data_IF_643944240006
#
_entry.id   IF_643944240006
#
_cell.length_a   1.000
_cell.length_b   1.000
_cell.length_c   1.000
_cell.angle_alpha   90.00
_cell.angle_beta   90.00
_cell.angle_gamma   90.00
#
_symmetry.space_group_name_H-M   'P 1'
#
loop_
_entity.id
_entity.type
_entity.pdbx_description
1 polymer ?
#
# COMPACT_ATOMS: atom_id res chain seq x y z
N UNK A 1 0.37 39.31 -2.91
CA UNK A 1 0.78 38.41 -1.52
C UNK A 1 -0.48 37.78 -0.57
N UNK A 2 -0.78 36.57 -1.22
CA UNK A 2 -2.15 35.93 -0.83
C UNK A 2 -1.71 34.77 -0.07
N UNK A 3 -2.64 34.90 1.39
CA UNK A 3 -2.20 33.93 2.34
C UNK A 3 -3.34 32.97 1.95
N UNK A 4 -3.04 31.84 1.99
CA UNK A 4 -3.80 30.24 1.18
C UNK A 4 -3.64 29.57 2.70
N UNK A 5 -4.64 29.94 3.67
CA UNK A 5 -4.91 29.57 5.15
C UNK A 5 -5.27 27.73 4.61
N UNK A 6 -4.35 27.04 4.74
CA UNK A 6 -4.80 25.71 5.00
C UNK A 6 -5.23 25.16 6.40
N UNK A 7 -6.51 24.84 6.02
CA UNK A 7 -7.68 23.82 6.81
C UNK A 7 -7.32 22.42 6.81
N UNK A 8 -6.42 21.96 7.48
CA UNK A 8 -6.44 20.33 7.84
C UNK A 8 -7.50 20.21 8.66
N UNK A 9 -8.58 19.05 8.16
CA UNK A 9 -9.77 18.86 8.88
C UNK A 9 -8.94 17.20 9.23
N UNK A 10 -9.28 17.11 10.64
CA UNK A 10 -8.91 16.24 12.12
C UNK A 10 -10.38 15.04 11.55
N UNK A 11 -10.04 14.11 10.91
CA UNK A 11 -10.65 13.15 11.35
C UNK A 11 -10.63 11.86 11.88
N UNK A 12 -11.78 12.16 13.15
CA UNK A 12 -11.66 11.28 14.41
C UNK A 12 -12.39 9.76 13.54
N UNK A 13 -11.62 8.41 14.00
CA UNK A 13 -12.51 7.41 13.48
C UNK A 13 -12.18 6.91 15.00
N UNK A 14 -13.79 6.31 15.30
CA UNK A 14 -13.85 5.51 16.70
C UNK A 14 -14.14 4.34 16.65
N UNK A 15 -12.79 3.61 16.66
CA UNK A 15 -12.91 1.93 16.53
C UNK A 15 -13.72 1.78 18.42
N UNK A 16 -14.75 0.72 17.84
CA UNK A 16 -15.33 0.01 18.91
C UNK A 16 -14.23 -1.40 19.29
N UNK A 17 -13.26 -0.96 19.80
CA UNK A 17 -12.32 -2.21 19.72
C UNK A 17 -13.35 -3.40 20.80
N UNK A 18 -14.02 -4.51 20.26
CA UNK A 18 -13.66 -6.08 21.12
C UNK A 18 -12.32 -6.39 20.65
N UNK A 19 -11.94 -6.12 22.01
CA UNK A 19 -10.05 -6.54 22.54
C UNK A 19 -10.42 -8.25 22.65
N UNK A 20 -10.04 -9.42 21.71
CA UNK A 20 -9.55 -10.63 21.66
C UNK A 20 -9.01 -10.71 23.36
N UNK A 21 -9.60 -11.72 23.77
CA UNK A 21 -8.94 -11.72 25.33
C UNK A 21 -7.35 -11.75 25.47
N UNK A 22 -7.00 -12.16 24.66
CA UNK A 22 -5.01 -12.34 25.34
C UNK A 22 -4.07 -12.27 23.64
N UNK A 23 -3.89 -10.84 23.93
CA UNK A 23 -2.94 -10.26 22.58
C UNK A 23 -1.67 -9.22 23.40
N UNK A 24 -0.80 -9.67 24.43
CA UNK A 24 -0.38 -8.92 25.24
C UNK A 24 0.50 -7.37 24.89
N UNK A 25 0.48 -7.31 23.56
CA UNK A 25 0.82 -6.62 22.63
C UNK A 25 0.28 -5.97 21.55
N UNK A 26 -1.06 -6.01 21.48
CA UNK A 26 -1.86 -5.77 20.16
C UNK A 26 -0.63 -4.09 18.96
N UNK A 27 -0.30 -5.21 18.32
CA UNK A 27 1.12 -4.36 17.18
C UNK A 27 0.03 -3.46 16.67
N UNK A 28 0.30 -1.84 16.78
CA UNK A 28 -0.67 -1.20 16.08
C UNK A 28 -0.41 -1.32 14.53
N UNK A 29 -1.86 -1.28 13.87
CA UNK A 29 -1.85 -1.83 12.38
C UNK A 29 -1.82 0.12 12.07
N UNK A 30 -0.41 0.28 11.56
CA UNK A 30 -0.77 1.94 10.90
C UNK A 30 -0.98 1.46 9.49
N UNK A 31 -1.74 2.82 9.03
CA UNK A 31 -1.70 2.75 7.39
C UNK A 31 -0.38 3.19 6.63
N UNK A 32 -0.31 2.95 5.65
CA UNK A 32 0.91 3.45 4.96
C UNK A 32 0.54 4.47 3.90
N UNK A 33 1.79 5.05 2.92
CA UNK A 33 0.87 6.53 2.28
C UNK A 33 0.08 6.23 0.74
N UNK A 34 0.04 4.52 0.74
CA UNK A 34 -0.17 3.77 -0.34
C UNK A 34 -2.20 3.60 0.18
N UNK A 35 -2.41 3.36 1.29
CA UNK A 35 -3.40 3.08 2.10
C UNK A 35 -3.66 1.67 2.61
N UNK A 36 -2.43 0.93 2.32
CA UNK A 36 -2.38 -0.38 2.88
C UNK A 36 -2.13 -0.65 4.09
N UNK A 37 -2.05 -1.81 5.22
CA UNK A 37 -1.35 -1.52 6.64
C UNK A 37 0.31 -2.09 5.98
N UNK A 38 1.29 -1.29 7.15
CA UNK A 38 2.02 -1.08 6.57
C UNK A 38 2.91 0.39 7.60
N UNK A 39 4.03 -0.12 7.16
CA UNK A 39 4.96 1.62 7.76
C UNK A 39 4.67 2.54 6.66
N UNK A 40 5.47 3.17 6.54
CA UNK A 40 5.58 4.99 5.76
C UNK A 40 5.19 4.44 4.06
N UNK A 41 6.26 3.73 3.59
CA UNK A 41 5.64 3.25 2.35
C UNK A 41 6.17 1.90 2.05
N UNK A 42 6.91 1.19 3.29
CA UNK A 42 7.49 -0.31 3.43
C UNK A 42 6.35 -1.39 4.08
N UNK A 43 5.93 -2.37 3.44
CA UNK A 43 5.10 -3.20 3.24
C UNK A 43 5.07 -4.13 4.40
N UNK A 44 4.26 -4.59 5.85
CA UNK A 44 4.60 -5.26 6.80
C UNK A 44 3.73 -6.57 6.21
N UNK A 45 4.28 -8.01 7.88
CA UNK A 45 2.78 -8.62 7.43
C UNK A 45 2.40 -8.72 8.50
N UNK A 46 1.67 -7.23 8.80
CA UNK A 46 0.45 -6.88 9.96
C UNK A 46 -0.54 -6.99 8.90
N UNK A 47 -1.72 -6.99 9.65
CA UNK A 47 -3.15 -7.02 9.14
C UNK A 47 -4.27 -6.68 9.89
N UNK A 48 -4.90 -5.72 9.58
CA UNK A 48 -6.11 -5.25 10.61
C UNK A 48 -7.40 -6.12 11.04
N UNK A 49 -7.94 -5.66 11.70
CA UNK A 49 -9.09 -6.71 12.74
C UNK A 49 -10.58 -7.04 11.28
N UNK A 50 -10.49 -8.38 10.91
CA UNK A 50 -11.39 -8.71 9.65
C UNK A 50 -12.97 -7.90 10.10
N UNK A 51 -13.25 -7.74 9.04
CA UNK A 51 -13.86 -6.46 8.19
C UNK A 51 -13.42 -4.96 8.65
N UNK A 52 -12.70 -4.88 8.83
CA UNK A 52 -12.55 -3.10 9.48
C UNK A 52 -11.78 -2.89 7.58
N UNK A 53 -12.40 -1.45 7.80
CA UNK A 53 -12.87 -0.38 6.66
C UNK A 53 -11.84 0.66 7.09
N UNK A 54 -10.86 1.20 6.15
CA UNK A 54 -10.15 2.09 6.52
C UNK A 54 -10.36 3.24 4.94
N UNK A 55 -10.33 4.41 5.05
CA UNK A 55 -10.33 5.37 3.91
C UNK A 55 -9.71 6.59 4.16
N UNK A 56 -9.10 7.10 3.29
CA UNK A 56 -8.08 8.25 3.06
C UNK A 56 -7.23 9.15 2.66
N UNK A 57 -6.96 10.19 2.48
CA UNK A 57 -6.16 10.66 1.73
C UNK A 57 -4.81 11.27 2.45
N UNK A 58 -3.68 10.85 1.15
CA UNK A 58 -2.44 11.04 1.88
C UNK A 58 -1.49 12.52 0.41
N UNK A 59 -1.21 13.11 0.80
CA UNK A 59 -0.57 14.06 -0.02
C UNK A 59 1.60 14.06 0.25
N UNK A 60 2.29 13.45 -0.96
CA UNK A 60 3.66 13.19 -1.21
C UNK A 60 3.98 13.97 -2.41
N UNK A 61 4.49 14.47 -2.54
CA UNK A 61 5.00 15.57 -3.27
C UNK A 61 5.67 14.78 -4.39
N UNK A 62 5.49 14.05 -6.04
CA UNK A 62 4.05 15.41 -6.75
C UNK A 62 2.75 14.17 -6.87
N UNK A 63 2.16 13.20 -6.02
CA UNK A 63 1.84 12.05 -5.70
C UNK A 63 0.39 13.11 -4.89
N UNK A 64 -0.86 12.84 -5.15
CA UNK A 64 -2.15 13.11 -4.57
C UNK A 64 -3.08 11.58 -4.51
N UNK A 65 -2.87 10.94 -3.11
CA UNK A 65 -3.59 9.65 -2.88
C UNK A 65 -4.93 9.48 -2.06
N UNK A 66 -5.81 8.90 -3.12
CA UNK A 66 -6.76 8.74 -2.31
C UNK A 66 -6.87 7.55 -2.13
N UNK A 67 -7.54 6.46 -1.29
CA UNK A 67 -7.21 5.38 -1.04
C UNK A 67 -8.30 4.54 -0.51
N UNK A 68 -9.42 3.30 0.04
CA UNK A 68 -10.30 2.86 0.47
C UNK A 68 -9.74 1.35 0.73
N UNK A 69 -9.43 0.82 2.24
CA UNK A 69 -8.70 -0.13 2.57
C UNK A 69 -10.03 -1.02 3.00
N UNK A 70 -10.15 -2.53 2.41
CA UNK A 70 -11.13 -3.25 3.05
C UNK A 70 -10.45 -4.65 3.72
N UNK A 71 -10.12 -4.83 5.09
CA UNK A 71 -9.86 -6.27 5.63
C UNK A 71 -10.88 -7.19 5.22
N UNK A 72 -10.59 -7.53 4.48
CA UNK A 72 -11.93 -8.54 3.68
C UNK A 72 -11.92 -9.78 4.79
N UNK A 73 -11.05 -10.57 4.79
CA UNK A 73 -10.76 -11.49 5.66
C UNK A 73 -9.73 -11.19 6.62
N UNK A 74 -9.35 -12.12 7.68
CA UNK A 74 -8.13 -12.54 8.59
C UNK A 74 -7.00 -12.41 7.85
N UNK A 75 -7.03 -12.44 6.47
CA UNK A 75 -5.87 -13.65 5.87
C UNK A 75 -5.70 -12.35 4.49
N UNK A 76 -6.51 -11.92 4.14
CA UNK A 76 -7.02 -10.98 2.81
C UNK A 76 -7.19 -9.22 3.11
N UNK A 77 -6.16 -8.78 2.73
CA UNK A 77 -6.71 -7.22 2.29
C UNK A 77 -6.58 -6.51 1.20
N UNK A 78 -7.30 -5.83 0.82
CA UNK A 78 -7.10 -5.03 -0.33
C UNK A 78 -7.68 -3.38 -0.21
N UNK A 79 -6.73 -3.18 -1.12
CA UNK A 79 -7.06 -1.54 -1.72
C UNK A 79 -6.81 -1.30 -2.89
N UNK A 80 -8.13 -0.60 -2.86
CA UNK A 80 -8.44 0.84 -4.15
C UNK A 80 -7.68 1.90 -3.53
N UNK A 81 -7.24 2.15 -4.84
CA UNK A 81 -6.24 3.39 -4.74
C UNK A 81 -6.76 4.89 -6.20
N UNK A 82 -6.40 5.60 -5.83
CA UNK A 82 -6.86 6.61 -7.10
C UNK A 82 -5.97 7.59 -6.68
N UNK A 83 -4.60 7.72 -7.66
CA UNK A 83 -3.70 8.46 -8.05
C UNK A 83 -3.64 9.69 -8.58
N UNK A 84 -3.61 11.10 -8.37
CA UNK A 84 -2.95 12.38 -9.18
C UNK A 84 -1.61 12.39 -9.16
N UNK A 85 -1.14 12.70 -10.18
CA UNK A 85 0.51 12.78 -10.23
C UNK A 85 0.38 14.32 -10.85
N UNK A 86 0.65 15.45 -9.87
CA UNK A 86 0.44 16.93 -10.20
C UNK A 86 1.48 17.50 -11.38
N UNK A 87 2.92 16.77 -11.94
CA UNK A 87 3.76 17.47 -12.13
C UNK A 87 3.60 16.53 -13.60
N UNK A 88 2.79 16.22 -13.95
CA UNK A 88 2.38 15.28 -15.25
C UNK A 88 0.65 16.05 -15.92
N UNK A 89 0.45 16.57 -17.18
CA UNK A 89 -0.75 16.72 -17.65
C UNK A 89 -1.52 15.15 -17.45
N UNK A 90 -2.51 15.26 -17.61
CA UNK A 90 -3.41 14.51 -17.96
C UNK A 90 -3.47 13.36 -19.61
N UNK A 91 -3.01 14.16 -20.47
CA UNK A 91 -2.46 13.80 -21.78
C UNK A 91 -1.36 14.40 -22.04
N UNK A 92 -0.58 13.53 -23.36
CA UNK A 92 0.29 14.24 -23.87
C UNK A 92 0.00 15.49 -24.85
N UNK A 93 -1.36 15.71 -24.66
CA UNK A 93 -1.63 17.16 -25.97
C UNK A 93 -2.03 18.41 -24.63
N UNK A 94 -1.32 19.44 -24.68
CA UNK A 94 -1.63 19.90 -23.96
C UNK A 94 -2.92 20.74 -23.85
N UNK A 95 -3.78 21.48 -24.65
CA UNK A 95 -5.44 21.63 -25.40
C UNK A 95 -6.49 20.67 -24.69
N UNK A 96 -6.30 19.03 -24.67
CA UNK A 96 -6.89 18.65 -24.13
C UNK A 96 -6.84 18.58 -22.87
N UNK A 97 -5.74 18.32 -22.19
CA UNK A 97 -5.13 18.38 -20.61
C UNK A 97 -5.96 19.36 -19.85
N UNK A 98 -5.15 21.28 -20.19
CA UNK A 98 -6.21 21.80 -19.56
C UNK A 98 -5.16 22.26 -18.11
N UNK A 99 -5.93 21.96 -17.26
CA UNK A 99 -5.68 22.14 -15.48
C UNK A 99 -5.63 20.87 -14.84
N UNK A 100 -5.90 19.67 -16.06
CA UNK A 100 -5.96 18.17 -14.99
C UNK A 100 -4.51 17.67 -15.24
N UNK A 101 -4.27 17.30 -13.78
CA UNK A 101 -2.95 16.23 -13.69
C UNK A 101 -3.17 14.55 -14.28
N UNK A 102 -2.34 14.04 -14.62
CA UNK A 102 -2.83 12.61 -15.00
C UNK A 102 -2.82 11.91 -13.87
N UNK A 103 -3.97 10.93 -13.98
CA UNK A 103 -4.81 10.79 -13.02
C UNK A 103 -4.61 9.12 -13.32
N UNK A 104 -4.39 7.85 -12.32
CA UNK A 104 -4.43 6.47 -12.16
C UNK A 104 -5.08 5.87 -10.98
N UNK A 105 -5.63 4.76 -11.31
CA UNK A 105 -6.16 3.82 -10.45
C UNK A 105 -5.62 2.57 -10.65
N UNK A 106 -5.26 2.51 -8.91
CA UNK A 106 -4.41 1.40 -8.56
C UNK A 106 -5.32 0.03 -7.74
N UNK A 107 -5.31 -1.17 -7.47
CA UNK A 107 -5.74 -2.11 -7.02
C UNK A 107 -4.38 -2.81 -6.62
N UNK A 108 -4.57 -2.83 -5.19
CA UNK A 108 -3.32 -3.97 -4.19
C UNK A 108 -4.16 -4.94 -3.39
N UNK A 109 -3.59 -6.10 -3.27
CA UNK A 109 -3.59 -7.24 -2.34
C UNK A 109 -3.05 -7.60 -1.85
N UNK A 110 -3.16 -8.01 -0.59
CA UNK A 110 -2.11 -8.25 0.41
C UNK A 110 -2.48 -9.70 0.94
N UNK A 111 -2.01 -11.02 0.93
CA UNK A 111 -2.40 -11.95 1.69
C UNK A 111 -1.20 -12.41 2.92
N UNK A 112 -1.93 -13.04 3.54
CA UNK A 112 -1.22 -13.50 4.93
C UNK A 112 -0.77 -15.24 4.43
N UNK A 113 0.36 -15.44 4.51
CA UNK A 113 0.66 -16.80 4.90
C UNK A 113 0.71 -17.33 6.03
N UNK A 114 1.24 -16.91 7.20
CA UNK A 114 1.44 -17.24 8.49
C UNK A 114 1.16 -16.07 8.97
N UNK A 115 0.75 -16.32 10.38
CA UNK A 115 0.34 -16.09 11.83
C UNK A 115 1.73 -15.83 12.32
N UNK A 116 2.15 -14.62 13.00
CA UNK A 116 3.22 -15.08 14.02
C UNK A 116 3.72 -16.05 15.48
N UNK A 117 4.44 -16.45 15.34
CA UNK A 117 4.43 -17.80 16.19
C UNK A 117 5.62 -17.50 16.98
N UNK A 118 5.64 -18.19 18.70
CA UNK A 118 7.02 -17.66 19.42
C UNK A 118 8.19 -17.42 18.80
N UNK A 119 8.88 -18.44 17.26
CA UNK A 119 10.08 -18.48 16.95
C UNK A 119 10.15 -17.99 15.38
N UNK A 120 8.77 -18.18 15.38
CA UNK A 120 8.48 -17.81 13.49
C UNK A 120 7.68 -16.71 13.43
N UNK A 121 8.39 -15.59 12.45
CA UNK A 121 7.91 -14.25 12.31
C UNK A 121 6.67 -14.75 11.38
N UNK A 122 5.37 -13.42 11.56
CA UNK A 122 4.72 -13.56 10.33
C UNK A 122 4.87 -13.59 9.05
N UNK A 123 4.49 -14.25 8.22
CA UNK A 123 4.54 -14.02 6.48
C UNK A 123 3.33 -13.71 5.98
N UNK A 124 3.82 -12.29 4.56
CA UNK A 124 2.69 -12.45 3.69
C UNK A 124 3.29 -11.90 2.50
N UNK A 125 2.50 -12.06 1.28
CA UNK A 125 3.12 -11.88 0.00
C UNK A 125 1.99 -10.87 -0.41
N UNK A 126 2.57 -9.90 -0.95
CA UNK A 126 1.41 -8.87 -2.23
C UNK A 126 1.66 -8.01 -3.46
N UNK A 127 0.38 -7.85 -3.99
CA UNK A 127 0.98 -7.67 -5.45
C UNK A 127 -0.07 -6.09 -4.90
N UNK A 128 0.93 -4.82 -5.67
CA UNK A 128 0.63 -3.06 -5.18
C UNK A 128 0.25 -3.11 -6.81
N UNK A 129 -0.82 -2.87 -7.07
CA UNK A 129 -1.39 -2.05 -8.73
C UNK A 129 -0.96 -2.75 -10.14
N UNK A 130 -1.52 -4.30 -9.64
CA UNK A 130 -1.73 -4.94 -10.32
C UNK A 130 -3.04 -4.82 -11.69
N UNK A 131 -4.02 -4.07 -11.10
CA UNK A 131 -4.70 -3.72 -11.99
C UNK A 131 -4.87 -1.90 -12.37
N UNK A 132 -4.37 -1.83 -13.09
CA UNK A 132 -4.46 -0.22 -13.38
C UNK A 132 -3.42 0.38 -14.63
N UNK A 133 -2.81 1.37 -14.67
CA UNK A 133 -1.62 1.61 -15.80
C UNK A 133 -0.15 1.14 -15.36
N UNK A 134 0.20 0.48 -14.19
CA UNK A 134 1.23 -0.29 -13.82
C UNK A 134 2.34 0.91 -13.74
N UNK A 135 2.21 1.77 -13.11
CA UNK A 135 3.05 2.90 -12.75
C UNK A 135 3.71 2.61 -10.95
N UNK A 136 3.10 2.34 -10.21
CA UNK A 136 3.08 0.99 -8.75
C UNK A 136 3.05 -0.01 -9.02
N UNK A 137 3.45 -0.70 -9.98
CA UNK A 137 2.81 -1.94 -9.80
C UNK A 137 4.21 -3.01 -9.55
N UNK A 138 4.03 -3.21 -8.31
CA UNK A 138 5.05 -4.01 -7.26
C UNK A 138 4.37 -5.71 -7.05
N UNK A 139 5.33 -6.69 -6.82
CA UNK A 139 5.15 -7.60 -5.80
C UNK A 139 6.37 -7.78 -4.79
N UNK A 140 6.05 -8.19 -3.79
CA UNK A 140 6.85 -8.40 -2.38
C UNK A 140 6.00 -9.37 -1.45
N UNK A 141 7.24 -10.21 -0.76
CA UNK A 141 6.96 -10.82 0.15
C UNK A 141 7.63 -10.58 1.42
N UNK A 142 7.11 -9.93 2.60
CA UNK A 142 7.11 -9.56 3.63
C UNK A 142 7.21 -10.62 4.87
N UNK A 143 8.09 -10.39 6.05
CA UNK A 143 8.14 -11.11 6.97
C UNK A 143 8.35 -9.96 7.96
N UNK A 144 7.18 -10.24 9.43
CA UNK A 144 7.30 -9.41 10.08
C UNK A 144 7.77 -9.87 11.64
N UNK A 145 8.19 -9.50 12.68
CA UNK A 145 8.71 -10.21 14.12
C UNK A 145 8.15 -8.79 15.09
N UNK A 146 7.51 -9.31 16.23
CA UNK A 146 7.53 -8.78 17.39
C UNK A 146 8.53 -9.36 18.41
N UNK A 147 9.37 -8.24 18.76
CA UNK A 147 10.30 -8.36 19.74
C UNK A 147 10.19 -7.47 21.51
N UNK A 148 8.77 -7.27 21.60
CA UNK A 148 8.18 -6.79 23.15
C UNK A 148 7.91 -5.34 22.29
N UNK A 149 8.64 -4.33 22.71
CA UNK A 149 8.08 -2.76 22.13
C UNK A 149 8.87 -2.32 20.65
N UNK A 150 9.11 -3.63 20.13
CA UNK A 150 10.05 -3.45 19.31
C UNK A 150 8.89 -4.61 18.30
N UNK A 151 8.78 -4.02 16.78
CA UNK A 151 8.80 -4.71 15.50
C UNK A 151 9.54 -4.50 14.38
N UNK A 152 9.86 -5.51 14.02
CA UNK A 152 11.10 -5.46 12.89
C UNK A 152 10.34 -6.42 11.73
N UNK A 153 10.70 -6.05 10.52
CA UNK A 153 10.35 -6.00 9.05
C UNK A 153 10.92 -6.67 8.10
N UNK A 154 11.29 -7.70 7.16
CA UNK A 154 12.29 -7.96 6.28
C UNK A 154 11.35 -7.99 4.91
N UNK A 155 11.22 -7.62 4.05
CA UNK A 155 10.70 -8.12 2.62
C UNK A 155 11.66 -7.70 1.74
N UNK A 156 11.34 -8.37 0.42
CA UNK A 156 11.87 -8.58 -1.00
C UNK A 156 10.76 -8.20 -1.57
N UNK A 157 11.09 -7.20 -2.61
CA UNK A 157 10.26 -6.42 -3.46
C UNK A 157 10.82 -7.14 -4.97
N UNK A 158 10.21 -6.73 -5.96
CA UNK A 158 9.73 -6.20 -7.26
C UNK A 158 8.84 -5.70 -7.80
N UNK A 159 9.27 -4.75 -9.22
CA UNK A 159 8.58 -3.67 -9.63
C UNK A 159 8.87 -2.79 -9.37
N UNK A 160 8.05 -1.24 -8.90
CA UNK A 160 8.08 -0.16 -8.17
C UNK A 160 8.78 0.01 -6.73
N UNK A 161 8.66 -1.15 -5.74
CA UNK A 161 9.03 -1.11 -5.12
C UNK A 161 10.20 -1.91 -4.77
N UNK A 162 10.42 -2.34 -6.12
CA UNK A 162 11.65 -2.93 -6.04
C UNK A 162 13.14 -3.15 -6.73
N UNK A 163 12.72 -1.80 -7.23
CA UNK A 163 13.40 -1.19 -8.24
C UNK A 163 15.11 -1.22 -8.80
N UNK A 164 15.66 -1.08 -7.76
CA UNK A 164 17.09 -1.03 -7.10
C UNK A 164 17.70 -2.69 -7.31
N UNK A 165 16.97 -3.63 -7.45
CA UNK A 165 16.82 -5.14 -7.58
C UNK A 165 17.62 -5.28 -9.23
N UNK A 166 18.44 -6.39 -8.98
CA UNK A 166 19.03 -7.08 -9.98
C UNK A 166 17.89 -8.65 -10.06
N UNK A 167 17.12 -8.85 -9.46
CA UNK A 167 16.74 -10.13 -9.33
C UNK A 167 15.58 -10.13 -9.93
N UNK A 168 15.19 -11.35 -11.13
CA UNK A 168 13.79 -11.39 -11.93
C UNK A 168 12.87 -12.28 -10.70
N UNK A 169 11.44 -11.40 -11.12
CA UNK A 169 10.45 -11.60 -10.47
C UNK A 169 10.38 -13.00 -10.69
N UNK A 170 10.08 -13.70 -9.95
CA UNK A 170 9.42 -15.69 -9.75
C UNK A 170 7.75 -15.60 -10.77
N UNK A 171 7.31 -14.33 -10.41
CA UNK A 171 5.78 -14.60 -11.01
C UNK A 171 5.92 -14.49 -12.20
N UNK A 172 6.96 -13.68 -13.35
CA UNK A 172 7.11 -14.14 -14.26
C UNK A 172 6.69 -15.35 -15.21
N UNK A 173 7.36 -16.25 -14.24
CA UNK A 173 7.25 -18.19 -14.20
C UNK A 173 5.29 -18.45 -14.69
N UNK A 174 4.36 -17.51 -13.88
CA UNK A 174 3.21 -18.00 -13.86
C UNK A 174 2.89 -17.20 -15.38
N UNK A 175 2.94 -15.46 -15.20
CA UNK A 175 2.55 -14.77 -16.37
C UNK A 175 3.33 -13.99 -16.85
N UNK A 176 4.07 -13.67 -18.15
CA UNK A 176 4.46 -12.77 -19.12
C UNK A 176 4.07 -11.06 -18.66
N UNK A 177 2.76 -11.50 -18.39
CA UNK A 177 2.19 -9.98 -17.59
C UNK A 177 3.16 -9.52 -16.70
N UNK A 178 3.83 -9.93 -15.79
CA UNK A 178 4.71 -9.29 -14.77
C UNK A 178 5.64 -8.85 -15.12
N UNK A 179 6.68 -9.78 -15.98
CA UNK A 179 7.67 -9.15 -17.48
C UNK A 179 7.32 -7.55 -18.00
N UNK A 180 6.11 -7.31 -18.85
CA UNK A 180 5.88 -6.52 -19.53
C UNK A 180 5.47 -5.14 -18.31
N UNK A 181 6.35 -4.67 -18.33
CA UNK A 181 6.23 -3.38 -17.36
C UNK A 181 6.41 -2.15 -18.83
N UNK A 182 5.31 -1.77 -18.92
CA UNK A 182 5.97 -0.46 -19.43
C UNK A 182 6.84 0.45 -19.00
N UNK A 183 7.55 0.39 -20.03
CA UNK A 183 9.06 1.74 -19.78
C UNK A 183 8.29 2.87 -20.18
N UNK A 184 7.80 3.75 -19.66
CA UNK A 184 7.86 5.06 -19.83
C UNK A 184 9.20 6.04 -19.66
N UNK A 185 9.69 6.18 -20.71
CA UNK A 185 10.58 7.37 -21.12
C UNK A 185 9.80 8.77 -20.72
#
# INVERSE_FOLDING_TARGET
MRLLSSASLLGFATTQARAAPFDPYPVPTLTNDFGGVGLLQTPTARFARDGQFTAGYNHVDPYDRYFITLQAMPWLETTLRYTSVNNRLYSDVPDFSGNQSFKDRGFDVKLKLLDEGGLRPALAIGARDFIGTGLFSSEYIVASKSFGPLDATFGIAWGNLGSRGHIRNPLTYISSSFENRARFT
#
